data_IF_874439497113
#
_entry.id   IF_874439497113
#
_cell.length_a   1.000
_cell.length_b   1.000
_cell.length_c   1.000
_cell.angle_alpha   90.00
_cell.angle_beta   90.00
_cell.angle_gamma   90.00
#
_symmetry.space_group_name_H-M   'P 1'
#
loop_
_entity.id
_entity.type
_entity.pdbx_description
1 polymer ?
#
# COMPACT_ATOMS: atom_id res chain seq x y z
N UNK A 1 5.74 33.19 -2.62
CA UNK A 1 5.56 31.69 -2.58
C UNK A 1 5.90 30.54 -2.45
N UNK A 2 7.57 30.67 -2.42
CA UNK A 2 8.20 29.28 -2.31
C UNK A 2 7.94 28.94 -0.81
N UNK A 3 7.65 29.50 -0.01
CA UNK A 3 7.72 29.25 1.77
C UNK A 3 6.42 28.32 1.91
N UNK A 4 5.14 28.30 1.20
CA UNK A 4 4.27 27.16 1.40
C UNK A 4 4.34 26.17 0.78
N UNK A 5 5.02 26.03 -0.02
CA UNK A 5 5.55 24.40 -1.13
C UNK A 5 5.20 23.60 0.29
N UNK A 6 6.15 22.93 1.04
CA UNK A 6 6.35 22.03 2.32
C UNK A 6 4.64 22.43 2.68
N UNK A 7 4.03 23.21 2.86
CA UNK A 7 2.84 22.72 3.54
C UNK A 7 1.75 22.01 3.02
N UNK A 8 1.87 22.53 1.23
CA UNK A 8 1.01 21.83 0.40
C UNK A 8 1.50 20.62 -0.17
N UNK A 9 3.13 20.35 0.56
CA UNK A 9 3.26 18.29 -0.08
C UNK A 9 2.80 17.74 1.56
N UNK A 10 2.42 18.45 2.68
CA UNK A 10 2.22 17.90 4.19
C UNK A 10 0.51 17.85 3.93
N UNK A 11 0.31 18.94 3.45
CA UNK A 11 -1.47 19.04 3.13
C UNK A 11 -1.79 17.58 2.18
N UNK A 12 -0.88 17.21 1.26
CA UNK A 12 -1.18 16.26 0.24
C UNK A 12 -0.98 15.02 0.67
N UNK A 13 -0.02 14.65 1.38
CA UNK A 13 0.23 13.55 2.03
C UNK A 13 -0.65 12.92 3.25
N UNK A 14 -0.78 13.78 3.90
CA UNK A 14 -1.91 13.67 4.57
C UNK A 14 -3.77 13.24 4.59
N UNK A 15 -3.69 14.16 2.78
CA UNK A 15 -5.04 13.49 2.41
C UNK A 15 -4.65 12.35 2.14
N UNK A 16 -3.77 11.90 1.18
CA UNK A 16 -3.74 11.04 0.52
C UNK A 16 -3.97 9.90 1.83
N UNK A 17 -3.31 10.41 2.97
CA UNK A 17 -2.66 8.65 4.21
C UNK A 17 -4.25 8.54 4.94
N UNK A 18 -5.10 9.77 4.75
CA UNK A 18 -6.24 10.06 6.26
C UNK A 18 -7.69 10.47 5.76
N UNK A 19 -7.47 11.20 4.34
CA UNK A 19 -8.89 11.62 3.28
C UNK A 19 -10.11 11.14 3.22
N UNK A 20 -9.71 9.61 3.01
CA UNK A 20 -11.22 8.70 2.99
C UNK A 20 -11.93 8.49 4.83
N UNK A 21 -10.89 8.24 5.40
CA UNK A 21 -11.28 8.40 6.81
C UNK A 21 -11.78 9.29 7.63
N UNK A 22 -11.42 10.57 7.40
CA UNK A 22 -11.83 11.91 7.83
C UNK A 22 -12.84 13.12 6.78
N UNK A 23 -12.82 12.76 5.21
CA UNK A 23 -13.42 13.56 4.47
C UNK A 23 -14.51 12.38 4.56
N UNK A 24 -15.97 13.03 4.71
CA UNK A 24 -17.54 12.34 3.92
C UNK A 24 -17.03 12.73 2.54
N UNK A 25 -18.12 11.70 1.79
CA UNK A 25 -18.56 11.53 0.68
C UNK A 25 -17.86 11.72 -0.28
N UNK A 26 -17.82 12.67 -1.62
CA UNK A 26 -16.82 12.57 -2.92
C UNK A 26 -15.50 12.58 -2.52
N UNK A 27 -15.40 13.40 -1.57
CA UNK A 27 -13.66 13.81 -1.22
C UNK A 27 -12.99 12.69 -0.75
N UNK A 28 -14.12 11.78 0.50
CA UNK A 28 -13.09 11.15 0.60
C UNK A 28 -12.54 9.43 -0.41
N UNK A 29 -13.56 9.22 -0.96
CA UNK A 29 -13.65 8.63 -2.66
C UNK A 29 -12.69 9.15 -3.55
N UNK A 30 -12.15 10.25 -3.54
CA UNK A 30 -11.42 10.53 -4.51
C UNK A 30 -9.97 10.28 -3.52
N UNK A 31 -9.22 10.53 -2.27
CA UNK A 31 -8.49 10.21 -1.67
C UNK A 31 -8.20 8.52 -1.79
N UNK A 32 -9.26 7.49 -1.76
CA UNK A 32 -9.30 6.47 -1.92
C UNK A 32 -8.63 5.85 -3.38
N UNK A 33 -9.56 6.56 -4.52
CA UNK A 33 -8.76 6.35 -5.83
C UNK A 33 -7.49 6.68 -6.25
N UNK A 34 -7.16 7.63 -5.37
CA UNK A 34 -5.70 8.37 -5.58
C UNK A 34 -4.71 7.45 -5.13
N UNK A 35 -4.90 6.33 -3.70
CA UNK A 35 -3.99 5.86 -3.45
C UNK A 35 -3.92 4.06 -4.32
N UNK A 36 -5.55 3.73 -4.94
CA UNK A 36 -5.35 2.94 -5.91
C UNK A 36 -4.50 3.33 -6.96
N UNK A 37 -4.73 4.42 -7.13
CA UNK A 37 -3.61 4.80 -8.71
C UNK A 37 -1.88 4.95 -8.64
N UNK A 38 -1.53 5.22 -7.52
CA UNK A 38 -0.30 5.31 -6.54
C UNK A 38 0.25 3.67 -6.43
N UNK A 39 -0.76 2.71 -6.11
CA UNK A 39 -0.51 1.64 -5.72
C UNK A 39 -0.22 1.19 -6.93
N UNK A 40 -1.19 1.42 -7.69
CA UNK A 40 -1.03 0.81 -9.37
C UNK A 40 0.54 1.31 -10.15
N UNK A 41 0.47 2.72 -10.04
CA UNK A 41 1.76 3.10 -10.43
C UNK A 41 2.65 2.54 -9.45
N UNK A 42 3.02 2.17 -8.63
CA UNK A 42 4.33 1.44 -7.83
C UNK A 42 4.18 0.19 -8.14
N UNK A 43 3.42 -0.59 -8.33
CA UNK A 43 3.37 -2.04 -9.07
C UNK A 43 3.65 -2.30 -10.25
N UNK A 44 3.57 -0.68 -10.88
CA UNK A 44 4.28 -0.96 -12.66
C UNK A 44 5.47 -0.59 -12.86
N UNK A 45 5.65 0.56 -11.82
CA UNK A 45 7.45 0.66 -11.68
C UNK A 45 8.54 -0.40 -10.91
N UNK A 46 7.60 -1.70 -10.27
CA UNK A 46 8.01 -2.86 -9.88
C UNK A 46 7.47 -3.79 -10.04
N UNK A 47 7.11 -4.18 -11.29
CA UNK A 47 6.52 -5.22 -12.21
C UNK A 47 7.15 -6.18 -12.09
N UNK A 48 8.51 -6.44 -11.96
CA UNK A 48 9.71 -7.28 -12.25
C UNK A 48 9.29 -8.17 -10.90
N UNK A 49 9.17 -7.98 -9.68
CA UNK A 49 8.97 -8.17 -8.27
C UNK A 49 7.47 -9.09 -8.34
N UNK A 50 8.33 -10.03 -9.12
CA UNK A 50 7.54 -11.61 -8.87
C UNK A 50 6.81 -11.66 -7.59
N UNK A 51 5.50 -11.85 -7.45
CA UNK A 51 4.51 -12.28 -6.37
C UNK A 51 5.12 -13.79 -6.13
N UNK A 52 5.60 -14.49 -5.09
CA UNK A 52 5.96 -15.54 -4.94
C UNK A 52 4.67 -16.31 -5.42
N UNK A 53 4.73 -17.66 -6.11
CA UNK A 53 4.07 -18.43 -6.24
C UNK A 53 3.17 -18.98 -5.29
N UNK A 54 3.54 -19.52 -4.08
CA UNK A 54 3.09 -19.63 -3.02
C UNK A 54 3.47 -19.18 -1.75
N UNK A 55 2.77 -18.09 -1.21
CA UNK A 55 3.93 -17.54 0.08
C UNK A 55 3.54 -17.91 0.89
N UNK A 56 3.06 -19.07 1.16
CA UNK A 56 2.61 -20.01 1.85
C UNK A 56 4.33 -21.11 2.45
N UNK A 57 4.79 -21.16 0.84
CA UNK A 57 5.90 -22.26 1.25
C UNK A 57 6.76 -22.32 2.49
N UNK A 58 7.10 -21.25 2.78
CA UNK A 58 8.14 -21.38 4.44
C UNK A 58 7.10 -21.41 5.47
N UNK A 59 6.33 -21.76 5.64
CA UNK A 59 5.43 -22.04 6.74
C UNK A 59 4.84 -23.67 6.31
N UNK A 60 4.61 -24.60 5.05
CA UNK A 60 4.20 -25.61 4.29
C UNK A 60 5.69 -26.04 4.77
N UNK A 61 6.92 -25.78 4.74
CA UNK A 61 7.87 -26.36 5.11
C UNK A 61 8.18 -26.43 6.39
N UNK A 62 8.03 -25.54 7.65
CA UNK A 62 8.34 -25.51 8.79
C UNK A 62 7.63 -26.30 9.57
N UNK A 63 6.44 -26.49 8.89
CA UNK A 63 5.21 -27.64 9.29
C UNK A 63 5.14 -29.21 8.99
N UNK A 64 5.94 -29.02 8.01
CA UNK A 64 6.29 -30.43 7.91
C UNK A 64 7.52 -31.14 8.57
N UNK A 65 9.05 -30.03 9.01
CA UNK A 65 9.82 -30.34 9.75
C UNK A 65 9.46 -30.23 11.21
N UNK A 66 8.37 -29.89 11.53
CA UNK A 66 7.88 -30.21 13.05
C UNK A 66 7.21 -31.55 12.79
N UNK A 67 6.02 -32.01 12.10
CA UNK A 67 5.24 -33.47 11.66
C UNK A 67 6.55 -34.26 11.96
N UNK A 68 7.62 -34.32 10.83
CA UNK A 68 8.28 -35.11 10.67
C UNK A 68 9.79 -35.43 12.38
N UNK A 69 9.61 -34.45 13.25
CA UNK A 69 10.69 -34.63 14.24
C UNK A 69 9.20 -35.13 15.53
N UNK A 70 8.14 -35.33 15.41
CA UNK A 70 7.33 -36.04 16.29
C UNK A 70 7.27 -37.40 15.99
#
# INVERSE_FOLDING_TARGET
MKRYIPFFFMAFILFITVGDQVLPGALGKSSTQTRIALNNFAIDLFSNIKRPKNPNTRTDKALKDLEQKR
#
